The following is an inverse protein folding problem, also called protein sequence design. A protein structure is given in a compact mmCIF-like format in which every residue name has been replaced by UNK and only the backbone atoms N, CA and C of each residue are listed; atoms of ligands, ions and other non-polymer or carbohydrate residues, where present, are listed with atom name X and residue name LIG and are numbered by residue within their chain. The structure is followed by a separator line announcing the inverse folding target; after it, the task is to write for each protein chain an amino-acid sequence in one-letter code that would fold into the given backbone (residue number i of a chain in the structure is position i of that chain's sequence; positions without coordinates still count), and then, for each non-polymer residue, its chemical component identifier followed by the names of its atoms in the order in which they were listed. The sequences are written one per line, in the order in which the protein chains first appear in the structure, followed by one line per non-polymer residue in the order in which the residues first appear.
data_IF_653628700280
#
_entry.id   IF_653628700280
#
_cell.length_a   1.000
_cell.length_b   1.000
_cell.length_c   1.000
_cell.angle_alpha   90.00
_cell.angle_beta   90.00
_cell.angle_gamma   90.00
#
_symmetry.space_group_name_H-M   'P 1'
#
loop_
_entity.id
_entity.type
_entity.pdbx_description
1 polymer ?
#
# COMPACT_ATOMS: atom_id res chain seq x y z
N UNK A 1 -14.27 10.69 -16.23
CA UNK A 1 -13.23 11.02 -15.85
C UNK A 1 -12.08 9.83 -16.08
N UNK A 2 -11.98 9.52 -17.83
CA UNK A 2 -11.15 8.85 -18.10
C UNK A 2 -9.75 8.16 -17.90
N UNK A 3 -9.31 7.55 -17.10
CA UNK A 3 -8.24 6.60 -16.75
C UNK A 3 -6.87 7.45 -17.17
N UNK A 4 -6.77 7.92 -18.45
CA UNK A 4 -5.76 7.59 -19.55
C UNK A 4 -5.01 9.18 -19.31
N UNK A 5 -5.57 10.60 -18.18
CA UNK A 5 -4.43 11.18 -18.03
C UNK A 5 -3.98 11.40 -16.54
N UNK A 6 -3.74 10.54 -15.77
CA UNK A 6 -3.66 10.44 -14.14
C UNK A 6 -2.10 10.08 -14.30
N UNK A 7 -1.46 10.89 -13.34
CA UNK A 7 -0.20 10.47 -13.54
C UNK A 7 0.21 8.88 -12.80
N UNK A 8 1.40 8.30 -12.90
CA UNK A 8 1.08 7.03 -11.99
C UNK A 8 1.52 6.94 -10.76
N UNK A 9 1.48 8.61 -9.68
CA UNK A 9 1.27 8.45 -8.55
C UNK A 9 0.05 8.39 -8.18
N UNK A 10 -1.19 9.04 -8.85
CA UNK A 10 -2.51 9.25 -8.85
C UNK A 10 -3.21 8.04 -9.24
N UNK A 11 -2.61 6.91 -9.62
CA UNK A 11 -3.47 5.58 -9.97
C UNK A 11 -2.58 5.11 -9.37
N UNK A 12 -1.62 5.21 -8.24
CA UNK A 12 -1.13 4.53 -7.10
C UNK A 12 -1.97 4.70 -6.14
N UNK A 13 -2.50 6.15 -5.85
CA UNK A 13 -3.24 6.93 -4.94
C UNK A 13 -4.59 6.00 -5.04
N UNK A 14 -5.48 5.90 -5.93
CA UNK A 14 -6.11 5.87 -6.30
C UNK A 14 -6.41 4.04 -6.45
N UNK A 15 -5.55 3.60 -6.28
CA UNK A 15 -5.85 2.03 -5.98
C UNK A 15 -5.63 1.77 -4.82
N UNK A 16 -5.00 2.32 -3.87
CA UNK A 16 -4.62 2.19 -2.22
C UNK A 16 -6.01 3.13 -1.05
N UNK A 17 -6.74 3.45 -2.09
CA UNK A 17 -7.78 4.34 -2.02
C UNK A 17 -8.72 3.10 -1.24
N UNK A 18 -8.86 2.77 -2.51
CA UNK A 18 -9.55 1.58 -2.46
C UNK A 18 -9.73 0.04 -1.90
N UNK A 19 -8.47 0.05 -1.14
CA UNK A 19 -8.22 -0.86 -0.13
C UNK A 19 -9.31 -0.65 0.67
N UNK A 20 -10.15 -2.06 0.93
CA UNK A 20 -10.84 -2.36 2.22
C UNK A 20 -10.02 -2.40 3.59
N UNK A 21 -11.28 -1.74 4.82
CA UNK A 21 -10.76 -2.26 5.94
C UNK A 21 -10.40 -4.06 6.55
N UNK A 22 -8.98 -4.21 6.23
CA UNK A 22 -8.96 -5.36 7.06
C UNK A 22 -8.60 -6.55 5.68
N UNK A 23 -8.46 -5.76 4.58
CA UNK A 23 -7.71 -6.31 3.23
C UNK A 23 -6.47 -5.86 3.19
N UNK A 24 -5.36 -6.26 2.65
CA UNK A 24 -4.03 -5.62 1.87
C UNK A 24 -3.48 -5.72 0.53
N UNK A 25 -2.90 -5.20 0.10
CA UNK A 25 -2.00 -5.08 -1.13
C UNK A 25 -0.96 -5.60 -1.01
N UNK A 26 -0.34 -6.24 -2.10
CA UNK A 26 1.31 -5.97 -1.62
C UNK A 26 2.03 -4.69 -2.73
N UNK A 27 3.02 -4.07 -3.03
CA UNK A 27 3.64 -3.45 -3.55
C UNK A 27 3.54 -3.56 -4.89
N UNK A 28 3.56 -5.11 -4.56
CA UNK A 28 3.80 -5.51 -6.68
C UNK A 28 2.38 -5.13 -7.26
N UNK A 29 1.22 -5.78 -6.55
CA UNK A 29 0.05 -5.54 -6.88
C UNK A 29 -0.35 -4.46 -6.61
N UNK A 30 -0.35 -3.47 -6.15
CA UNK A 30 -0.26 -1.73 -6.46
C UNK A 30 0.55 -1.39 -7.72
N UNK A 31 1.48 -1.99 -7.99
CA UNK A 31 2.22 -1.18 -9.04
C UNK A 31 1.40 -1.68 -10.63
N UNK A 32 0.95 -3.34 -10.11
CA UNK A 32 0.18 -3.89 -11.42
C UNK A 32 -0.83 -3.71 -11.43
N UNK A 33 -1.86 -3.43 -10.51
CA UNK A 33 -3.19 -2.31 -10.65
C UNK A 33 -3.04 -0.48 -10.98
N UNK A 34 -1.76 -0.32 -10.68
CA UNK A 34 -1.68 1.21 -11.27
C UNK A 34 -1.25 1.05 -12.92
N UNK A 35 -1.27 0.29 -13.31
CA UNK A 35 -0.56 -0.18 -14.87
C UNK A 35 0.64 -0.32 -15.09
N UNK A 36 1.87 0.00 -14.41
CA UNK A 36 2.91 -1.08 -13.91
C UNK A 36 3.44 -1.47 -13.42
N UNK A 37 3.21 -2.69 -13.34
CA UNK A 37 4.10 -4.33 -12.88
C UNK A 37 5.20 -4.28 -12.16
N UNK A 38 5.95 -3.79 -12.65
CA UNK A 38 7.90 -3.48 -12.57
C UNK A 38 7.92 -2.37 -11.84
N UNK A 39 7.26 -1.47 -11.32
CA UNK A 39 7.13 -0.28 -10.68
C UNK A 39 7.12 -0.44 -9.19
N UNK A 40 7.24 -1.37 -8.48
CA UNK A 40 7.30 -2.19 -7.07
C UNK A 40 7.99 -0.95 -6.19
N UNK A 41 9.46 -0.72 -6.48
CA UNK A 41 10.18 0.37 -5.58
C UNK A 41 9.46 1.48 -5.43
N UNK A 42 9.40 2.23 -6.89
CA UNK A 42 8.60 3.41 -6.99
C UNK A 42 7.18 3.32 -6.28
N UNK A 43 6.40 2.36 -6.27
CA UNK A 43 5.40 2.75 -5.34
C UNK A 43 5.31 2.89 -4.17
N UNK A 44 6.84 2.08 -3.58
CA UNK A 44 7.17 2.35 -2.06
C UNK A 44 7.56 3.76 -1.97
N UNK A 45 8.48 4.32 -2.67
CA UNK A 45 8.84 5.85 -3.00
C UNK A 45 7.46 6.52 -2.45
N UNK A 46 6.33 6.19 -3.41
CA UNK A 46 5.22 7.40 -3.36
C UNK A 46 4.19 7.06 -2.11
N UNK A 47 4.46 5.89 -1.45
CA UNK A 47 3.95 5.93 -0.55
C UNK A 47 4.98 6.45 0.92
N UNK A 48 5.93 6.00 1.07
CA UNK A 48 6.86 6.49 2.26
C UNK A 48 6.73 8.29 1.83
N UNK A 49 5.88 9.20 1.03
CA UNK A 49 6.51 10.30 0.97
C UNK A 49 4.84 11.37 1.23
N UNK A 50 4.10 10.62 1.62
CA UNK A 50 2.81 10.30 1.40
C UNK A 50 1.67 10.86 2.83
N UNK A 51 1.89 11.92 3.18
CA UNK A 51 1.26 12.25 4.46
C UNK A 51 0.11 12.66 4.87
N UNK A 52 -0.90 11.72 3.78
CA UNK A 52 -2.43 12.41 3.51
C UNK A 52 -2.76 10.96 4.61
N UNK A 53 -3.49 11.24 5.41
CA UNK A 53 -4.22 10.23 6.25
C UNK A 53 -5.34 9.68 5.49
N UNK A 54 -5.87 9.75 4.41
CA UNK A 54 -7.15 9.67 3.71
C UNK A 54 -7.27 8.66 3.13
N UNK A 55 -5.62 8.18 2.40
CA UNK A 55 -5.08 7.04 1.73
C UNK A 55 -4.52 6.24 2.89
N UNK A 56 -4.91 5.09 2.74
CA UNK A 56 -4.57 3.84 3.64
C UNK A 56 -3.26 2.87 3.75
N UNK A 57 -1.69 3.72 3.70
CA UNK A 57 -1.07 3.45 2.92
C UNK A 57 -0.05 1.93 3.93
N UNK A 58 -0.76 2.40 5.01
CA UNK A 58 -0.93 0.97 6.11
C UNK A 58 -1.08 -0.13 5.26
N UNK A 59 -1.48 -0.41 4.47
CA UNK A 59 -2.79 -1.22 4.08
C UNK A 59 -1.65 -2.46 3.05
N UNK A 60 -0.46 -1.77 2.41
CA UNK A 60 0.20 -1.79 1.50
C UNK A 60 1.33 -2.53 2.15
N UNK A 61 1.66 -3.99 1.81
CA UNK A 61 2.51 -4.80 2.80
C UNK A 61 3.62 -5.48 1.35
N UNK A 62 4.76 -5.83 2.25
CA UNK A 62 5.68 -6.89 1.36
C UNK A 62 4.89 -8.02 0.47
N UNK A 63 5.61 -8.70 -0.33
CA UNK A 63 5.21 -9.90 -0.67
C UNK A 63 4.95 -11.22 0.10
N UNK A 64 6.03 -11.37 0.71
CA UNK A 64 6.64 -11.84 1.89
C UNK A 64 5.55 -12.08 3.16
N UNK A 65 4.20 -10.94 2.74
CA UNK A 65 3.14 -10.74 4.05
C UNK A 65 3.72 -10.35 5.34
N UNK A 66 4.84 -9.27 5.17
CA UNK A 66 5.48 -8.69 6.28
C UNK A 66 5.01 -7.17 5.65
N UNK A 67 4.56 -6.42 7.03
CA UNK A 67 3.87 -5.30 7.32
C UNK A 67 5.12 -4.67 7.84
N UNK A 68 6.27 -4.49 7.08
CA UNK A 68 7.33 -3.53 6.89
C UNK A 68 8.65 -4.46 7.99
N UNK A 69 9.80 -4.14 8.31
CA UNK A 69 11.05 -4.66 8.69
C UNK A 69 11.27 -4.58 10.33
N UNK A 70 12.29 -4.91 10.85
CA UNK A 70 13.01 -4.39 12.30
C UNK A 70 12.92 -2.70 12.44
N UNK A 71 11.56 -2.04 12.22
CA UNK A 71 11.88 -0.28 12.59
C UNK A 71 10.77 -0.22 13.04
N UNK A 72 10.52 0.66 14.28
CA UNK A 72 9.22 1.16 14.87
C UNK A 72 8.19 1.55 14.03
N UNK A 73 8.56 1.72 12.74
CA UNK A 73 7.36 2.30 11.96
C UNK A 73 6.42 1.10 11.87
N UNK A 74 6.94 -0.13 11.31
CA UNK A 74 6.41 -1.17 11.69
C UNK A 74 5.65 -2.17 12.20
N UNK A 75 6.24 -1.84 13.70
CA UNK A 75 5.58 -2.32 14.30
C UNK A 75 4.05 -1.55 14.93
N UNK A 76 3.93 0.06 14.16
CA UNK A 76 2.76 0.67 14.56
C UNK A 76 1.84 0.30 13.21
N UNK A 77 2.34 -0.13 12.14
CA UNK A 77 1.35 -0.37 10.76
C UNK A 77 0.83 -1.75 11.34
N UNK A 78 1.86 -2.40 11.98
CA UNK A 78 1.19 -4.12 12.02
C UNK A 78 -0.38 -3.91 13.31
N UNK A 79 -0.32 -3.29 14.78
CA UNK A 79 -0.85 -2.91 15.32
C UNK A 79 -2.46 -2.52 15.02
N UNK A 80 -1.73 -1.29 13.76
CA UNK A 80 -3.52 -0.72 12.94
C UNK A 80 -3.84 -2.01 12.51
N UNK A 81 -3.10 -2.37 11.49
CA UNK A 81 -3.54 -3.88 10.51
C UNK A 81 -4.18 -4.81 11.21
N UNK A 82 -3.89 -5.10 12.64
CA UNK A 82 -4.47 -6.01 13.66
C UNK A 82 -5.30 -5.93 13.77
N UNK A 83 -6.01 -4.05 14.30
CA UNK A 83 -6.73 -3.78 14.93
C UNK A 83 -8.23 -3.75 13.64
N UNK A 84 -7.74 -3.42 12.47
CA UNK A 84 -8.41 -3.86 11.18
C UNK A 84 -8.82 -5.15 10.95
N UNK A 85 -8.68 -6.18 11.68
CA UNK A 85 -8.81 -7.57 11.75
C UNK A 85 -7.88 -8.30 10.31
N UNK A 86 -6.63 -7.66 9.85
CA UNK A 86 -5.20 -8.21 9.19
C UNK A 86 -4.60 -8.52 10.48
N UNK A 87 -4.55 -10.08 9.95
CA UNK A 87 -3.49 -10.77 11.14
C UNK A 87 -2.32 -11.34 10.03
N UNK A 88 -1.31 -10.77 10.24
CA UNK A 88 -0.33 -11.57 9.45
C UNK A 88 0.47 -12.81 9.24
N UNK A 89 0.28 -13.66 8.31
CA UNK A 89 0.03 -14.91 8.07
C UNK A 89 2.09 -15.32 8.25
N UNK A 90 2.00 -16.39 9.36
CA UNK A 90 3.11 -16.38 10.49
C UNK A 90 3.71 -17.45 9.16
#
# INVERSE_FOLDING_TARGET
MTKRNLSFRDRVFLVVSKIKKGNVLTYTQVAERAGSPRACRAVGNILSKNFNPTIPCHRVIRTNGVSGGYNPVAEKKKKILQAEGYFQKA
#
